data_IF_681486332028
#
_entry.id   IF_681486332028
#
_cell.length_a   1.000
_cell.length_b   1.000
_cell.length_c   1.000
_cell.angle_alpha   90.00
_cell.angle_beta   90.00
_cell.angle_gamma   90.00
#
_symmetry.space_group_name_H-M   'P 1'
#
loop_
_entity.id
_entity.type
_entity.pdbx_description
1 polymer ?
#
# COMPACT_ATOMS: atom_id res chain seq x y z
N UNK A 1 -10.55 -22.51 27.22
CA UNK A 1 -9.71 -21.72 26.18
C UNK A 1 -10.81 -21.78 25.33
N UNK A 2 -11.19 -20.52 25.25
CA UNK A 2 -12.15 -20.19 24.07
C UNK A 2 -11.56 -19.73 22.56
N UNK A 3 -11.32 -20.61 21.89
CA UNK A 3 -11.23 -19.92 20.27
C UNK A 3 -12.06 -19.19 20.12
N UNK A 4 -12.08 -17.86 19.67
CA UNK A 4 -12.95 -16.98 19.13
C UNK A 4 -12.50 -17.71 17.80
N UNK A 5 -13.44 -18.02 16.63
CA UNK A 5 -13.81 -18.17 15.42
C UNK A 5 -14.41 -16.83 14.91
N UNK A 6 -13.31 -15.42 15.25
CA UNK A 6 -13.67 -14.65 14.09
C UNK A 6 -12.69 -14.35 13.27
N UNK A 7 -12.67 -13.49 12.10
CA UNK A 7 -12.49 -13.18 11.22
C UNK A 7 -10.63 -12.80 11.73
N UNK A 8 -9.84 -13.11 10.84
CA UNK A 8 -8.59 -12.38 11.60
C UNK A 8 -8.51 -10.95 11.18
N UNK A 9 -7.55 -10.47 12.21
CA UNK A 9 -7.57 -8.82 12.33
C UNK A 9 -6.99 -8.49 10.39
N UNK A 10 -7.15 -7.41 10.29
CA UNK A 10 -6.28 -6.86 9.18
C UNK A 10 -5.18 -6.43 9.33
N UNK A 11 -4.54 -6.18 10.37
CA UNK A 11 -3.47 -5.76 10.35
C UNK A 11 -2.91 -5.71 12.04
N UNK A 12 -1.97 -6.75 12.23
CA UNK A 12 -1.47 -7.68 13.64
C UNK A 12 0.24 -7.39 13.48
N UNK A 13 0.51 -6.37 14.61
CA UNK A 13 2.07 -6.19 14.35
C UNK A 13 2.58 -6.73 16.17
N UNK A 14 3.75 -7.07 16.59
CA UNK A 14 4.04 -7.10 17.59
C UNK A 14 5.18 -7.16 17.47
N UNK A 15 5.90 -6.54 18.82
CA UNK A 15 7.39 -5.84 19.00
C UNK A 15 8.39 -5.86 17.89
N UNK A 16 7.24 -4.72 16.77
CA UNK A 16 8.14 -4.46 15.61
C UNK A 16 9.33 -3.43 15.71
N UNK A 17 10.20 -3.86 15.22
CA UNK A 17 11.71 -2.77 15.48
C UNK A 17 12.03 -2.62 13.76
N UNK A 18 12.41 -1.65 13.47
CA UNK A 18 13.31 -1.09 12.53
C UNK A 18 14.32 0.09 12.55
N UNK A 19 15.52 -0.79 12.49
CA UNK A 19 16.74 0.38 12.28
C UNK A 19 17.53 -0.04 10.97
N UNK A 20 17.99 1.47 10.45
CA UNK A 20 18.16 1.98 9.20
C UNK A 20 19.94 1.55 9.45
N UNK A 21 20.70 1.07 8.16
CA UNK A 21 21.91 0.87 8.81
C UNK A 21 22.36 0.29 9.92
N UNK A 22 21.90 -1.07 10.49
CA UNK A 22 21.64 -1.92 11.53
C UNK A 22 23.45 -2.05 11.53
N UNK A 23 24.49 -1.73 12.45
CA UNK A 23 25.66 -2.47 12.83
C UNK A 23 27.13 -1.34 12.48
N UNK A 24 26.39 -0.20 11.82
CA UNK A 24 27.07 0.97 11.24
C UNK A 24 26.94 1.88 12.01
N UNK A 25 28.28 2.97 11.95
CA UNK A 25 28.39 4.06 12.90
C UNK A 25 27.00 4.97 12.49
N UNK A 26 26.19 5.00 11.33
CA UNK A 26 25.08 5.91 10.84
C UNK A 26 23.40 4.86 10.82
N UNK A 27 23.87 4.07 12.00
CA UNK A 27 22.41 3.20 12.42
C UNK A 27 21.17 4.26 13.02
N UNK A 28 19.91 4.49 12.48
CA UNK A 28 18.87 5.25 12.78
C UNK A 28 17.89 3.99 13.14
N UNK A 29 17.55 4.29 14.26
CA UNK A 29 16.24 3.62 14.71
C UNK A 29 15.02 4.54 14.53
N UNK A 30 14.00 3.39 13.19
CA UNK A 30 13.17 4.05 13.00
C UNK A 30 11.70 3.93 13.99
N UNK A 31 11.80 3.02 14.22
CA UNK A 31 10.96 2.09 15.30
C UNK A 31 10.97 1.46 16.18
N UNK A 32 10.44 1.25 17.42
CA UNK A 32 11.42 0.36 18.60
C UNK A 32 9.72 -0.15 19.10
N UNK A 33 9.46 -1.31 19.44
CA UNK A 33 8.65 -1.94 19.81
C UNK A 33 7.66 -1.74 19.74
N UNK A 34 6.82 -1.19 18.29
CA UNK A 34 5.60 -1.11 18.42
C UNK A 34 4.46 -2.77 18.07
N UNK A 35 3.58 -2.74 19.17
CA UNK A 35 2.44 -3.16 18.55
C UNK A 35 1.58 -2.33 18.32
N UNK A 36 0.49 -2.90 17.80
CA UNK A 36 -0.61 -2.53 16.68
C UNK A 36 -1.93 -3.69 16.49
N UNK A 37 -2.41 -3.54 16.59
CA UNK A 37 -3.81 -4.10 15.63
C UNK A 37 -4.82 -3.42 15.14
N UNK A 38 -4.95 -3.82 14.39
CA UNK A 38 -6.21 -3.42 13.08
C UNK A 38 -7.63 -4.18 12.96
N UNK A 39 -9.04 -4.14 13.19
CA UNK A 39 -9.06 -4.70 12.83
C UNK A 39 -10.05 -4.83 11.33
N UNK A 40 -10.85 -5.64 11.24
CA UNK A 40 -11.30 -5.71 9.70
C UNK A 40 -12.44 -4.35 9.51
N UNK A 41 -12.31 -3.74 8.33
CA UNK A 41 -13.42 -2.64 8.41
C UNK A 41 -13.02 -1.55 9.28
N UNK A 42 -12.26 -1.48 10.34
CA UNK A 42 -11.31 -0.40 10.65
C UNK A 42 -10.91 0.67 10.15
N UNK A 43 -11.37 2.15 10.44
CA UNK A 43 -10.48 2.94 9.69
C UNK A 43 -8.96 3.97 10.70
N UNK A 44 -8.19 3.70 10.91
CA UNK A 44 -7.35 4.09 11.76
C UNK A 44 -6.09 4.95 10.94
N UNK A 45 -6.19 6.32 11.65
CA UNK A 45 -5.21 7.53 11.31
C UNK A 45 -3.87 7.42 12.22
N UNK A 46 -2.79 7.60 11.44
CA UNK A 46 -1.20 7.61 11.76
C UNK A 46 -0.96 8.95 11.98
N UNK A 47 -1.02 9.87 13.48
CA UNK A 47 -0.91 11.38 13.11
C UNK A 47 0.54 11.37 13.86
N UNK A 48 1.24 12.59 13.97
CA UNK A 48 2.74 12.49 14.20
C UNK A 48 3.55 13.53 13.43
N UNK A 49 4.55 14.04 13.93
CA UNK A 49 5.44 14.89 13.42
C UNK A 49 6.39 14.10 12.01
N UNK A 50 6.78 15.00 11.20
CA UNK A 50 7.56 14.73 10.14
C UNK A 50 8.54 13.59 10.61
N UNK A 51 9.30 12.41 10.16
CA UNK A 51 10.24 11.74 10.53
C UNK A 51 10.05 10.59 11.77
N UNK A 52 8.85 10.76 12.00
CA UNK A 52 9.03 9.89 13.70
C UNK A 52 7.96 8.05 13.15
N UNK A 53 8.48 7.89 11.77
CA UNK A 53 8.08 6.33 11.80
C UNK A 53 6.89 6.14 10.74
N UNK A 54 5.71 6.89 10.58
CA UNK A 54 4.37 6.67 10.00
C UNK A 54 4.92 6.07 8.52
N UNK A 55 5.41 6.95 7.18
CA UNK A 55 5.79 5.87 6.61
C UNK A 55 6.48 4.85 6.79
N UNK A 56 7.31 4.52 7.28
CA UNK A 56 8.30 3.22 7.70
C UNK A 56 7.18 2.46 8.13
N UNK A 57 6.75 2.74 8.69
CA UNK A 57 5.40 1.26 9.65
C UNK A 57 4.62 1.06 8.46
N UNK A 58 4.00 1.90 7.56
CA UNK A 58 3.21 1.34 6.38
C UNK A 58 3.60 0.62 5.35
N UNK A 59 5.19 0.97 4.82
CA UNK A 59 6.15 0.12 4.31
C UNK A 59 6.36 -1.08 5.02
N UNK A 60 6.25 -1.15 6.06
CA UNK A 60 6.67 -2.63 6.53
C UNK A 60 5.46 -3.95 6.55
N UNK A 61 4.54 -2.74 6.82
CA UNK A 61 2.74 -3.81 6.44
C UNK A 61 2.60 -3.84 5.09
N UNK A 62 3.15 -3.08 4.72
CA UNK A 62 2.90 -3.23 2.71
C UNK A 62 4.60 -4.34 2.34
N UNK A 63 4.86 -4.74 3.50
CA UNK A 63 6.37 -5.68 2.65
C UNK A 63 7.40 -4.84 1.71
N UNK A 64 7.12 -3.75 1.66
CA UNK A 64 8.13 -3.01 0.85
C UNK A 64 9.50 -2.76 1.76
N UNK A 65 9.55 -3.19 2.84
CA UNK A 65 10.22 -2.92 4.09
C UNK A 65 10.98 -4.54 4.96
N UNK A 66 12.04 -4.53 5.09
CA UNK A 66 11.94 -5.91 5.96
C UNK A 66 11.93 -5.33 7.31
N UNK A 67 11.20 -6.16 8.21
CA UNK A 67 11.93 -5.07 9.92
C UNK A 67 13.02 -5.92 10.30
N UNK A 68 14.05 -5.49 11.54
CA UNK A 68 14.86 -5.62 12.05
C UNK A 68 14.25 -6.76 13.13
N UNK A 69 13.34 -6.72 13.40
CA UNK A 69 12.90 -8.08 14.28
C UNK A 69 11.15 -7.21 14.60
N UNK A 70 10.33 -8.00 15.23
CA UNK A 70 9.16 -8.47 15.44
C UNK A 70 8.46 -8.86 14.17
N UNK A 71 7.31 -8.82 14.31
CA UNK A 71 6.00 -9.42 13.11
C UNK A 71 5.55 -8.70 12.75
N UNK A 72 5.19 -9.04 11.39
CA UNK A 72 3.67 -8.03 10.88
C UNK A 72 2.85 -8.96 10.22
N UNK A 73 1.90 -9.28 10.46
CA UNK A 73 0.58 -9.99 9.67
C UNK A 73 -0.18 -9.61 9.31
N UNK A 74 -1.29 -9.42 7.97
CA UNK A 74 -1.99 -8.83 7.14
C UNK A 74 -2.68 -10.21 6.94
N UNK A 75 -4.22 -9.45 7.53
CA UNK A 75 -5.58 -10.79 6.90
C UNK A 75 -5.00 -12.03 7.68
N UNK A 76 -4.27 -12.07 9.00
CA UNK A 76 -3.52 -13.21 9.22
C UNK A 76 -2.56 -13.96 8.74
N UNK A 77 -2.33 -13.21 7.85
CA UNK A 77 -1.02 -13.99 6.57
C UNK A 77 0.61 -13.39 7.10
N UNK A 78 1.47 -13.69 6.88
CA UNK A 78 2.86 -12.85 6.31
C UNK A 78 2.95 -11.58 5.75
N UNK A 79 3.05 -10.65 5.96
CA UNK A 79 3.23 -8.90 5.06
C UNK A 79 3.56 -9.76 3.54
N UNK A 80 4.86 -10.82 3.51
CA UNK A 80 5.02 -11.33 2.51
C UNK A 80 4.03 -12.08 1.71
N UNK A 81 3.48 -12.71 1.85
CA UNK A 81 2.62 -13.80 1.53
C UNK A 81 1.00 -13.06 0.92
N UNK A 82 0.57 -11.89 1.83
CA UNK A 82 -0.48 -10.77 1.48
C UNK A 82 -0.23 -9.87 0.85
N UNK A 83 1.20 -9.15 0.27
CA UNK A 83 1.46 -9.25 -0.88
C UNK A 83 1.83 -9.44 -2.17
N UNK A 84 1.97 -10.71 -2.19
CA UNK A 84 2.29 -11.52 -3.29
C UNK A 84 0.78 -11.82 -3.50
N UNK A 85 -0.12 -12.29 -2.73
CA UNK A 85 -1.68 -12.44 -3.46
C UNK A 85 -2.41 -11.18 -3.63
N UNK A 86 -1.41 -10.51 -3.24
CA UNK A 86 -2.73 -9.18 -3.48
C UNK A 86 -3.36 -8.28 -2.68
N UNK A 87 -3.47 -8.71 -1.48
CA UNK A 87 -4.71 -9.02 -0.31
C UNK A 87 -5.34 -7.52 -0.48
N UNK A 88 -4.13 -6.31 0.04
CA UNK A 88 -4.27 -5.08 0.20
C UNK A 88 -3.59 -4.30 -1.05
N UNK A 89 -4.01 -2.73 -1.37
CA UNK A 89 -4.02 -1.74 -2.34
C UNK A 89 -3.48 -1.15 -1.22
N UNK A 90 -1.75 -0.22 -1.84
CA UNK A 90 -1.65 1.01 -0.99
C UNK A 90 -1.21 2.05 -2.26
N UNK A 91 -1.69 3.31 -1.61
CA UNK A 91 -2.22 4.93 -2.33
C UNK A 91 -0.35 5.32 -1.84
N UNK A 92 0.27 6.17 -2.57
CA UNK A 92 1.80 6.53 -2.09
C UNK A 92 1.05 8.30 -2.28
N UNK A 93 1.88 8.97 -1.73
CA UNK A 93 2.21 10.53 -1.49
C UNK A 93 2.38 11.14 -2.98
N UNK A 94 3.31 10.39 -3.49
CA UNK A 94 3.60 10.51 -5.09
C UNK A 94 3.07 9.77 -5.93
N UNK A 95 2.80 10.50 -7.13
CA UNK A 95 1.79 9.84 -8.04
C UNK A 95 2.81 8.53 -8.56
N UNK A 96 2.34 7.14 -8.51
CA UNK A 96 3.40 6.07 -8.66
C UNK A 96 2.98 6.19 -10.94
N UNK A 97 2.67 6.87 -11.19
CA UNK A 97 2.14 6.62 -12.43
C UNK A 97 3.45 6.26 -13.76
N UNK A 98 3.35 5.46 -14.41
CA UNK A 98 4.52 5.66 -15.66
C UNK A 98 4.25 6.34 -16.70
N UNK A 99 5.38 7.17 -16.84
CA UNK A 99 5.15 8.29 -17.56
C UNK A 99 5.25 8.03 -19.04
N UNK A 100 5.63 6.73 -19.08
CA UNK A 100 5.20 6.49 -20.33
C UNK A 100 4.03 5.77 -20.66
N UNK A 101 2.92 5.50 -20.14
CA UNK A 101 1.54 5.24 -20.32
C UNK A 101 0.50 6.45 -20.06
N UNK A 102 -0.31 6.32 -20.96
CA UNK A 102 -1.52 6.93 -21.20
C UNK A 102 -2.16 6.71 -19.53
N UNK A 103 -2.51 7.70 -19.01
CA UNK A 103 -3.89 7.71 -17.87
C UNK A 103 -4.26 5.92 -17.81
N UNK A 104 -5.29 6.35 -18.76
CA UNK A 104 -5.86 4.55 -18.85
C UNK A 104 -4.91 3.13 -18.45
N UNK A 105 -3.94 3.36 -19.21
CA UNK A 105 -3.61 2.40 -19.42
C UNK A 105 -2.54 2.04 -17.86
N UNK A 106 -2.61 3.38 -17.31
CA UNK A 106 -2.17 3.20 -15.95
C UNK A 106 -3.14 2.64 -14.87
N UNK A 107 -3.88 3.28 -15.24
CA UNK A 107 -5.27 2.42 -14.66
C UNK A 107 -5.40 0.97 -14.92
N UNK A 108 -5.48 0.63 -15.98
CA UNK A 108 -5.38 -0.92 -16.51
C UNK A 108 -4.22 -2.02 -15.88
N UNK A 109 -3.03 -1.27 -15.66
CA UNK A 109 -2.30 -1.91 -15.21
C UNK A 109 -2.19 -3.30 -13.94
N UNK A 110 -3.14 -2.92 -13.17
CA UNK A 110 -3.43 -3.62 -11.73
C UNK A 110 -3.86 -5.20 -12.53
N UNK A 111 -4.97 -4.51 -13.21
CA UNK A 111 -5.91 -5.65 -14.20
C UNK A 111 -5.09 -6.51 -14.60
N UNK A 112 -4.01 -5.92 -15.51
CA UNK A 112 -3.27 -6.57 -16.76
C UNK A 112 -2.42 -7.35 -16.45
N UNK A 113 -2.04 -7.02 -15.08
CA UNK A 113 -0.81 -8.03 -13.95
C UNK A 113 -2.06 -9.64 -13.23
N UNK A 114 -2.62 -9.06 -13.00
CA UNK A 114 -4.03 -9.80 -12.79
C UNK A 114 -4.59 -10.82 -13.67
N UNK A 115 -3.81 -10.76 -14.78
CA UNK A 115 -4.82 -11.66 -16.09
C UNK A 115 -5.82 -10.93 -16.67
N UNK A 116 -6.50 -10.27 -16.55
CA UNK A 116 -7.58 -9.58 -17.00
C UNK A 116 -7.70 -9.33 -18.00
N UNK A 117 -8.61 -10.11 -18.97
CA UNK A 117 -9.31 -9.43 -20.53
C UNK A 117 -9.07 -8.18 -20.74
N UNK A 118 -8.49 -7.85 -22.35
CA UNK A 118 -8.22 -6.47 -22.57
C UNK A 118 -9.47 -5.43 -22.60
N UNK A 119 -10.56 -6.08 -22.82
CA UNK A 119 -12.11 -5.56 -22.75
C UNK A 119 -12.29 -5.04 -21.50
N UNK A 120 -12.56 -6.16 -20.82
CA UNK A 120 -12.87 -5.71 -19.52
C UNK A 120 -12.22 -4.92 -18.68
N UNK A 121 -10.55 -5.08 -18.56
CA UNK A 121 -9.48 -3.89 -17.45
C UNK A 121 -9.92 -2.57 -18.37
N UNK A 122 -10.41 -2.57 -19.84
CA UNK A 122 -10.53 -0.96 -20.12
C UNK A 122 -11.71 -0.73 -20.20
N UNK A 123 -12.88 -1.26 -19.91
CA UNK A 123 -13.83 -0.85 -19.32
C UNK A 123 -14.12 -0.14 -17.66
N UNK A 124 -13.31 -0.90 -16.85
CA UNK A 124 -13.37 -0.98 -15.49
C UNK A 124 -12.34 0.70 -15.28
N UNK A 125 -11.21 0.56 -15.71
CA UNK A 125 -10.55 1.87 -15.75
C UNK A 125 -11.23 2.85 -16.62
N UNK A 126 -11.94 3.05 -17.32
CA UNK A 126 -13.01 4.27 -18.01
C UNK A 126 -13.96 4.73 -16.83
N UNK A 127 -14.75 3.54 -16.16
CA UNK A 127 -15.51 3.94 -15.16
C UNK A 127 -15.04 4.24 -14.09
N UNK A 128 -13.70 3.54 -13.52
CA UNK A 128 -13.22 4.59 -12.75
C UNK A 128 -12.96 6.02 -12.74
N UNK A 129 -12.30 6.14 -14.14
CA UNK A 129 -11.72 7.69 -14.23
C UNK A 129 -12.86 8.41 -14.17
N UNK A 130 -14.52 8.20 -14.75
CA UNK A 130 -15.96 8.88 -14.22
C UNK A 130 -16.00 8.77 -13.08
N UNK A 131 -15.57 7.89 -12.36
CA UNK A 131 -16.41 8.11 -10.78
C UNK A 131 -14.93 9.47 -9.86
N UNK A 132 -14.36 9.40 -10.62
CA UNK A 132 -12.96 11.03 -10.20
C UNK A 132 -13.58 12.11 -11.48
N UNK A 133 -13.92 12.09 -12.43
CA UNK A 133 -14.77 13.00 -13.31
C UNK A 133 -13.33 13.32 -14.14
N UNK A 134 -12.39 12.55 -14.06
CA UNK A 134 -11.01 12.47 -15.29
C UNK A 134 -11.27 11.93 -16.79
N UNK A 135 -12.66 11.37 -16.71
CA UNK A 135 -12.89 10.60 -18.05
C UNK A 135 -12.46 10.87 -19.37
N UNK A 136 -12.52 12.58 -19.67
CA UNK A 136 -11.67 13.33 -20.28
C UNK A 136 -10.18 13.19 -20.70
N UNK A 137 -9.55 12.92 -19.88
CA UNK A 137 -7.96 12.89 -19.62
C UNK A 137 -7.50 11.07 -19.81
N UNK A 138 -8.63 10.55 -20.25
CA UNK A 138 -7.73 8.81 -20.31
C UNK A 138 -7.20 8.49 -21.15
N UNK A 139 -6.44 9.38 -22.65
CA UNK A 139 -5.94 9.35 -23.82
C UNK A 139 -4.19 10.38 -23.28
N UNK A 140 -4.71 11.10 -22.35
CA UNK A 140 -3.55 12.04 -22.12
C UNK A 140 -2.83 11.19 -20.83
N UNK A 141 -0.92 11.84 -21.16
CA UNK A 141 -0.03 11.28 -20.63
C UNK A 141 0.28 12.12 -18.92
N UNK A 142 0.97 11.00 -17.91
CA UNK A 142 0.91 11.80 -16.91
C UNK A 142 1.32 13.14 -16.43
N UNK A 143 1.87 14.03 -17.47
CA UNK A 143 2.92 15.10 -17.19
C UNK A 143 1.96 16.66 -18.06
N UNK A 144 0.90 15.97 -18.08
CA UNK A 144 -0.66 16.90 -19.11
C UNK A 144 -1.75 16.81 -17.88
N UNK A 145 -1.62 16.35 -16.76
CA UNK A 145 -2.42 16.14 -14.98
C UNK A 145 -1.51 17.09 -14.71
N UNK A 146 -2.17 17.56 -13.36
CA UNK A 146 -2.23 18.80 -12.47
C UNK A 146 -1.90 17.43 -11.76
N UNK A 147 -0.91 17.76 -10.40
CA UNK A 147 -0.32 16.95 -9.46
C UNK A 147 -1.62 16.30 -8.84
N UNK A 148 -2.88 17.21 -8.19
CA UNK A 148 -3.71 16.88 -7.85
C UNK A 148 -4.77 15.55 -8.61
N UNK A 149 -5.02 15.75 -10.36
CA UNK A 149 -5.16 15.02 -11.16
C UNK A 149 -4.57 13.39 -11.30
N UNK A 150 -3.26 13.91 -10.77
CA UNK A 150 -2.28 12.49 -10.88
C UNK A 150 -2.44 11.26 -9.36
N UNK A 151 -2.64 11.86 -8.50
CA UNK A 151 -3.22 11.39 -7.45
C UNK A 151 -4.88 10.68 -7.65
#
# INVERSE_FOLDING_TARGET
MSSSTGAPNAVEITGLKKIFNAGKANAVEALVDVDLTIAPGEFVSLIGPSGCGKSTLLRLIANLLEPTSGTVLVNGKSAATARKEQDYGMAFQQSGLFEWRSVVRNIELPLELKGWDKAKRRARALEMLELVKLGDFASHMPWQLSGGMQQ
#
